data_IF_468202019152
#
_entry.id   IF_468202019152
#
_cell.length_a   1.000
_cell.length_b   1.000
_cell.length_c   1.000
_cell.angle_alpha   90.00
_cell.angle_beta   90.00
_cell.angle_gamma   90.00
#
_symmetry.space_group_name_H-M   'P 1'
#
loop_
_entity.id
_entity.type
_entity.pdbx_description
1 polymer ?
#
# COMPACT_ATOMS: atom_id res chain seq x y z
N UNK A 1 -13.48 -4.51 -30.00
CA UNK A 1 -14.59 -4.38 -29.62
C UNK A 1 -14.36 -4.77 -28.49
N UNK A 2 -14.74 -3.77 -27.16
CA UNK A 2 -14.26 -4.29 -26.10
C UNK A 2 -15.75 -4.70 -25.50
N UNK A 3 -15.26 -6.31 -24.58
CA UNK A 3 -16.50 -6.74 -24.14
C UNK A 3 -15.73 -7.39 -22.93
N UNK A 4 -15.70 -7.41 -21.78
CA UNK A 4 -17.47 -7.66 -20.89
C UNK A 4 -16.83 -7.14 -19.81
N UNK A 5 -18.06 -6.43 -19.22
CA UNK A 5 -18.21 -5.76 -17.51
C UNK A 5 -18.66 -6.84 -17.29
N UNK A 6 -18.38 -7.83 -16.00
CA UNK A 6 -19.05 -8.43 -15.29
C UNK A 6 -18.67 -7.92 -13.58
N UNK A 7 -19.41 -7.49 -12.91
CA UNK A 7 -18.89 -7.02 -11.34
C UNK A 7 -18.57 -8.20 -10.46
N UNK A 8 -17.48 -7.62 -9.71
CA UNK A 8 -17.16 -8.04 -8.41
C UNK A 8 -16.26 -6.38 -7.53
N UNK A 9 -16.51 -6.10 -6.40
CA UNK A 9 -15.76 -4.96 -6.15
C UNK A 9 -14.38 -5.33 -5.75
N UNK A 10 -13.32 -4.36 -6.88
CA UNK A 10 -12.04 -4.51 -6.28
C UNK A 10 -11.36 -6.55 -5.83
N UNK A 11 -11.81 -7.29 -7.17
CA UNK A 11 -10.60 -8.17 -6.76
C UNK A 11 -9.00 -7.29 -7.52
N UNK A 12 -8.72 -6.45 -7.09
CA UNK A 12 -7.23 -6.03 -7.54
C UNK A 12 -6.60 -6.87 -8.18
N UNK A 13 -6.55 -6.84 -9.05
CA UNK A 13 -5.17 -7.78 -10.15
C UNK A 13 -4.38 -7.39 -9.92
N UNK A 14 -3.21 -8.31 -10.14
CA UNK A 14 -2.14 -8.00 -9.66
C UNK A 14 -1.23 -7.56 -10.72
N UNK A 15 -1.93 -6.04 -11.33
CA UNK A 15 -1.40 -5.80 -12.67
C UNK A 15 -0.41 -4.59 -12.08
N UNK A 16 0.81 -5.31 -11.56
CA UNK A 16 1.91 -4.27 -11.59
C UNK A 16 2.70 -4.01 -13.01
N UNK A 17 2.55 -4.12 -13.97
CA UNK A 17 2.87 -3.76 -15.21
C UNK A 17 2.61 -2.21 -15.83
N UNK A 18 1.43 -2.18 -15.35
CA UNK A 18 1.15 -0.47 -15.28
C UNK A 18 1.91 0.35 -14.33
N UNK A 19 1.74 1.98 -14.30
CA UNK A 19 2.16 2.80 -13.39
C UNK A 19 1.37 2.74 -12.41
N UNK A 20 1.81 2.62 -11.02
CA UNK A 20 1.08 2.57 -10.11
C UNK A 20 0.12 3.41 -9.57
N UNK A 21 -1.28 4.00 -9.30
CA UNK A 21 -1.74 5.19 -9.13
C UNK A 21 -1.91 5.43 -7.35
N UNK A 22 -1.57 6.04 -6.33
CA UNK A 22 -1.29 6.07 -5.25
C UNK A 22 -3.26 6.65 -4.53
N UNK A 23 -3.89 6.75 -5.15
CA UNK A 23 -5.37 6.73 -5.09
C UNK A 23 -6.40 5.70 -5.44
N UNK A 24 -5.86 5.11 -6.99
CA UNK A 24 -6.69 3.74 -7.28
C UNK A 24 -6.01 2.50 -6.62
N UNK A 25 -4.62 2.33 -6.55
CA UNK A 25 -3.70 1.31 -5.80
C UNK A 25 -3.37 1.55 -4.90
N UNK A 26 -2.55 2.52 -3.80
CA UNK A 26 -2.06 2.54 -3.19
C UNK A 26 -3.02 2.60 -1.69
N UNK A 27 -3.73 3.69 -1.82
CA UNK A 27 -4.67 4.40 -0.58
C UNK A 27 -5.71 3.02 -0.65
N UNK A 28 -6.35 2.59 -0.75
CA UNK A 28 -7.55 1.08 -0.53
C UNK A 28 -6.62 0.40 0.46
N UNK A 29 -5.61 0.01 -0.40
CA UNK A 29 -4.58 -0.93 0.15
C UNK A 29 -3.83 -0.65 1.53
N UNK A 30 -3.80 0.78 1.67
CA UNK A 30 -2.87 1.09 2.86
C UNK A 30 -4.71 1.39 4.03
N UNK A 31 -6.03 1.59 3.70
CA UNK A 31 -6.99 1.46 4.03
C UNK A 31 -7.33 0.07 4.44
N UNK A 32 -7.40 -0.80 3.66
CA UNK A 32 -7.65 -2.17 3.98
C UNK A 32 -6.70 -2.73 5.52
N UNK A 33 -4.99 -2.64 5.40
CA UNK A 33 -4.38 -3.10 5.99
C UNK A 33 -3.59 -2.42 7.36
N UNK A 34 -3.79 -0.82 6.98
CA UNK A 34 -2.63 0.00 7.65
C UNK A 34 -3.69 0.88 8.47
N UNK A 35 -4.82 1.32 8.03
CA UNK A 35 -5.28 2.44 8.58
C UNK A 35 -6.03 2.25 9.79
N UNK A 36 -6.31 0.46 10.15
CA UNK A 36 -6.63 0.59 11.45
C UNK A 36 -6.28 0.97 12.99
N UNK A 37 -4.44 0.56 12.28
CA UNK A 37 -3.59 1.48 13.42
C UNK A 37 -3.05 2.31 13.12
N UNK A 38 -3.11 2.43 12.11
CA UNK A 38 -1.63 3.79 11.42
C UNK A 38 -2.67 5.33 10.84
N UNK A 39 -3.90 5.60 11.66
CA UNK A 39 -4.66 7.05 11.51
C UNK A 39 -4.56 8.17 11.95
N UNK A 40 -4.93 8.84 12.09
CA UNK A 40 -5.08 10.13 12.72
C UNK A 40 -5.41 9.95 13.78
N UNK A 41 -4.73 10.15 15.31
CA UNK A 41 -5.23 9.81 16.13
C UNK A 41 -4.94 8.40 17.05
N UNK A 42 -4.61 7.37 16.37
CA UNK A 42 -3.98 6.25 16.14
C UNK A 42 -2.57 6.27 16.19
N UNK A 43 -2.04 5.25 16.61
CA UNK A 43 -0.68 4.63 16.30
C UNK A 43 0.57 5.39 15.72
N UNK A 44 1.37 6.34 15.45
CA UNK A 44 2.61 6.78 14.80
C UNK A 44 2.99 5.80 13.94
N UNK A 45 2.80 6.03 12.66
CA UNK A 45 2.62 6.64 11.60
C UNK A 45 1.34 7.08 11.33
N UNK A 46 0.59 8.69 11.07
CA UNK A 46 -0.22 8.73 10.37
C UNK A 46 -0.33 7.76 8.88
N UNK A 47 -1.31 7.00 8.07
CA UNK A 47 -1.41 6.66 6.96
C UNK A 47 -2.61 6.88 6.32
N UNK A 48 -3.51 7.97 7.04
CA UNK A 48 -4.38 7.43 6.74
C UNK A 48 -5.02 9.36 5.17
N UNK A 49 -3.89 9.46 5.03
CA UNK A 49 -3.28 10.90 4.45
C UNK A 49 -2.33 11.00 3.73
N UNK A 50 -1.98 11.40 2.49
CA UNK A 50 -0.79 11.55 1.22
C UNK A 50 0.24 11.64 2.20
N UNK A 51 0.01 13.32 2.89
CA UNK A 51 2.02 13.44 4.10
C UNK A 51 2.12 12.44 4.82
N UNK A 52 1.48 11.83 5.70
CA UNK A 52 1.68 10.68 6.01
C UNK A 52 2.52 9.52 5.43
N UNK A 53 2.00 9.52 4.44
CA UNK A 53 2.08 8.05 3.69
C UNK A 53 3.28 8.69 2.93
N UNK A 54 3.69 9.55 1.98
CA UNK A 54 5.23 9.71 1.86
C UNK A 54 5.88 9.89 2.82
N UNK A 55 5.96 10.60 3.83
CA UNK A 55 6.98 10.35 5.00
C UNK A 55 7.24 8.66 5.15
N UNK A 56 6.65 7.91 5.32
CA UNK A 56 6.55 6.68 5.41
C UNK A 56 7.43 5.85 4.21
N UNK A 57 6.32 6.33 3.07
CA UNK A 57 6.93 5.86 1.72
C UNK A 57 8.67 5.93 2.00
N UNK A 58 9.07 7.56 2.15
CA UNK A 58 10.56 7.50 2.29
C UNK A 58 11.40 6.91 3.15
N UNK A 59 10.92 6.40 4.37
CA UNK A 59 11.43 5.82 5.05
C UNK A 59 11.63 4.31 5.29
N UNK A 60 10.56 4.02 5.45
CA UNK A 60 10.18 2.57 6.29
C UNK A 60 9.37 1.89 5.93
N UNK A 61 8.36 1.88 5.06
CA UNK A 61 6.86 1.98 4.50
C UNK A 61 7.14 0.21 3.60
N UNK A 62 8.01 0.64 2.78
CA UNK A 62 8.20 -1.06 2.29
C UNK A 62 8.82 -2.08 2.88
N UNK A 63 10.02 -1.52 3.74
CA UNK A 63 10.97 -3.11 4.44
C UNK A 63 10.25 -2.78 5.66
N UNK A 64 9.04 -2.20 6.04
CA UNK A 64 8.27 -2.97 7.19
C UNK A 64 7.25 -4.08 6.62
N UNK A 65 6.80 -3.56 4.87
CA UNK A 65 5.80 -4.71 4.73
C UNK A 65 6.34 -5.77 3.94
N UNK A 66 7.53 -5.49 3.61
CA UNK A 66 8.59 -6.72 3.08
C UNK A 66 8.82 -7.87 3.81
N UNK A 67 9.29 -7.45 5.14
CA UNK A 67 9.85 -7.91 6.09
C UNK A 67 11.34 -8.21 5.90
N UNK A 68 11.99 -7.33 5.45
CA UNK A 68 13.69 -7.12 5.05
C UNK A 68 14.67 -6.88 6.25
N UNK A 69 14.14 -6.79 7.09
CA UNK A 69 15.22 -6.80 8.46
C UNK A 69 15.05 -5.43 8.89
N UNK A 70 14.85 -4.34 8.03
CA UNK A 70 15.38 -2.78 7.75
C UNK A 70 14.51 -1.74 8.64
N UNK A 71 13.28 -2.91 8.90
CA UNK A 71 12.08 -1.90 9.58
C UNK A 71 11.56 -2.86 10.68
N UNK A 72 10.26 -2.12 11.46
CA UNK A 72 9.77 -3.03 12.02
C UNK A 72 8.73 -3.96 11.47
N UNK A 73 8.50 -5.16 11.23
CA UNK A 73 7.79 -5.95 10.54
C UNK A 73 6.32 -5.75 10.89
N UNK A 74 5.13 -5.26 9.85
CA UNK A 74 4.08 -4.68 9.44
C UNK A 74 3.04 -5.81 8.39
N UNK A 75 1.78 -6.10 8.85
CA UNK A 75 1.02 -5.81 10.14
C UNK A 75 1.45 -6.84 11.49
N UNK A 76 1.17 -5.57 12.45
CA UNK A 76 2.19 -5.96 13.77
C UNK A 76 1.41 -7.14 14.29
N UNK A 77 1.71 -8.54 14.52
CA UNK A 77 1.21 -9.37 15.24
C UNK A 77 0.24 -10.52 14.08
N UNK A 78 0.34 -10.17 13.44
CA UNK A 78 -0.63 -10.89 11.96
C UNK A 78 0.75 -11.60 10.46
N UNK A 79 -0.77 -12.23 9.98
CA UNK A 79 0.38 -12.70 8.98
C UNK A 79 0.88 -11.25 7.49
N UNK A 80 1.96 -11.87 7.59
CA UNK A 80 2.22 -10.73 6.04
C UNK A 80 1.42 -10.49 5.25
N UNK A 81 1.30 -9.26 4.86
CA UNK A 81 0.46 -9.48 3.36
C UNK A 81 1.31 -10.12 2.12
N UNK A 82 0.22 -10.09 1.43
CA UNK A 82 0.21 -10.73 -0.04
C UNK A 82 1.75 -10.33 -0.47
N UNK A 83 2.30 -11.38 -1.41
CA UNK A 83 3.64 -11.24 -2.05
C UNK A 83 2.45 -9.58 -3.26
N UNK A 84 1.35 -9.63 -3.45
CA UNK A 84 1.00 -8.60 -4.65
C UNK A 84 0.73 -7.37 -4.25
N UNK A 85 0.17 -7.35 -3.14
CA UNK A 85 0.36 -6.08 -2.25
C UNK A 85 1.63 -5.77 -1.81
N UNK A 86 2.39 -6.31 -1.37
CA UNK A 86 4.18 -6.03 -1.21
C UNK A 86 4.45 -5.43 -2.22
N UNK A 87 4.45 -5.89 -3.68
CA UNK A 87 4.56 -5.63 -5.27
C UNK A 87 4.18 -4.37 -5.45
N UNK A 88 3.02 -4.55 -5.13
CA UNK A 88 2.18 -2.95 -5.42
C UNK A 88 2.95 -1.85 -4.83
N UNK A 89 2.94 -1.53 -3.25
CA UNK A 89 3.74 -0.91 -2.34
C UNK A 89 5.27 -1.05 -3.13
N UNK A 90 5.84 -1.92 -3.59
CA UNK A 90 7.58 -1.58 -3.84
C UNK A 90 7.30 -0.77 -5.23
N UNK A 91 6.67 -1.12 -5.91
CA UNK A 91 6.32 -0.50 -7.16
C UNK A 91 6.25 1.44 -7.45
N UNK A 92 5.62 1.43 -5.90
CA UNK A 92 5.01 2.68 -5.88
C UNK A 92 5.86 3.85 -5.03
N UNK A 93 6.60 2.88 -4.08
CA UNK A 93 7.74 3.75 -3.37
C UNK A 93 9.00 4.14 -4.16
N UNK A 94 9.17 2.80 -5.12
CA UNK A 94 10.52 3.05 -6.31
C UNK A 94 10.43 3.63 -7.16
N UNK A 95 8.64 4.38 -7.61
CA UNK A 95 8.73 5.72 -8.62
C UNK A 95 8.70 7.06 -7.71
N UNK A 96 9.40 6.59 -6.77
CA UNK A 96 9.00 8.02 -5.66
C UNK A 96 8.24 8.89 -5.15
N UNK A 97 6.72 7.60 -5.10
CA UNK A 97 5.61 7.52 -3.67
C UNK A 97 4.76 8.54 -4.52
N UNK A 98 4.14 8.83 -5.86
CA UNK A 98 3.52 9.75 -6.97
C UNK A 98 1.90 9.86 -6.37
N UNK A 99 1.25 11.20 -6.51
CA UNK A 99 -0.03 11.86 -5.75
C UNK A 99 -0.90 11.53 -7.38
N UNK A 100 -0.94 10.28 -7.40
CA UNK A 100 -1.77 10.05 -8.71
C UNK A 100 -2.79 8.84 -8.36
#
# INVERSE_FOLDING_TARGET
>A
MHSNSDASPIAKSCDTTGVISYSAQVAPLLNANCNNCHNTGGTAPNLSNYNGVLNSAQNTLYSSVAWDGNASNMPKGLSKMSDCDVAIIKKWVFAGAPNN
#
